data_IF_586834760244
#
_entry.id   IF_586834760244
#
_cell.length_a   1.000
_cell.length_b   1.000
_cell.length_c   1.000
_cell.angle_alpha   90.00
_cell.angle_beta   90.00
_cell.angle_gamma   90.00
#
_symmetry.space_group_name_H-M   'P 1'
#
loop_
_entity.id
_entity.type
_entity.pdbx_description
1 polymer ?
#
# COMPACT_ATOMS: atom_id res chain seq x y z
N UNK A 1 35.84 18.32 12.79
CA UNK A 1 35.61 16.66 12.14
C UNK A 1 34.54 17.07 11.00
N UNK A 2 34.47 17.34 9.77
CA UNK A 2 33.15 17.33 8.80
C UNK A 2 33.05 15.74 9.06
N UNK A 3 31.31 16.26 9.49
CA UNK A 3 30.46 15.25 9.53
C UNK A 3 30.05 14.75 8.11
N UNK A 4 30.35 13.31 7.89
CA UNK A 4 30.71 13.17 6.48
C UNK A 4 29.01 12.81 5.84
N UNK A 5 29.32 13.35 4.39
CA UNK A 5 28.03 13.48 3.82
C UNK A 5 26.79 12.04 3.70
N UNK A 6 27.60 11.40 4.21
CA UNK A 6 26.89 10.32 4.22
C UNK A 6 26.70 9.73 5.86
N UNK A 7 25.77 8.94 6.67
CA UNK A 7 25.55 8.54 7.82
C UNK A 7 25.45 6.90 7.35
N UNK A 8 25.75 5.54 7.86
CA UNK A 8 25.49 4.38 7.33
C UNK A 8 25.06 3.62 8.92
N UNK A 9 23.53 3.35 8.75
CA UNK A 9 23.07 2.89 10.40
C UNK A 9 22.44 1.36 9.58
N UNK A 10 23.09 0.40 10.29
CA UNK A 10 22.14 -0.75 10.22
C UNK A 10 20.80 -0.85 11.20
N UNK A 11 19.52 -0.92 10.21
CA UNK A 11 18.16 -0.86 10.64
C UNK A 11 17.75 -2.67 11.62
N UNK A 12 17.88 -2.60 12.53
CA UNK A 12 17.37 -3.49 13.45
C UNK A 12 16.14 -4.43 13.04
N UNK A 13 15.00 -4.02 12.51
CA UNK A 13 13.87 -4.60 11.56
C UNK A 13 14.24 -5.21 10.82
N UNK A 14 14.87 -4.88 9.82
CA UNK A 14 14.96 -5.30 8.56
C UNK A 14 15.90 -6.32 8.27
N UNK A 15 17.22 -5.48 8.98
CA UNK A 15 18.61 -6.24 9.00
C UNK A 15 19.31 -5.52 7.42
N UNK A 16 18.74 -4.33 7.16
CA UNK A 16 19.60 -3.86 5.82
C UNK A 16 20.40 -2.47 6.39
N UNK A 17 21.03 -2.22 5.49
CA UNK A 17 22.23 -0.78 5.66
C UNK A 17 21.58 0.27 5.09
N UNK A 18 21.32 1.47 5.96
CA UNK A 18 20.59 2.36 5.69
C UNK A 18 21.79 3.59 5.32
N UNK A 19 22.05 3.92 4.14
CA UNK A 19 22.64 5.37 3.86
C UNK A 19 21.94 6.79 3.61
N UNK A 20 21.94 7.31 4.72
CA UNK A 20 21.10 8.51 5.03
C UNK A 20 21.92 9.87 4.51
N UNK A 21 21.54 10.54 3.93
CA UNK A 21 22.55 12.00 3.94
C UNK A 21 22.11 13.14 4.56
N UNK A 22 23.08 13.34 5.20
CA UNK A 22 22.90 14.06 6.46
C UNK A 22 23.06 16.03 6.54
N UNK A 23 23.13 16.21 5.32
CA UNK A 23 23.83 17.40 4.56
C UNK A 23 22.38 17.85 3.43
N UNK A 24 21.80 17.10 3.43
CA UNK A 24 20.84 17.96 2.43
C UNK A 24 19.33 18.20 2.66
N UNK A 25 19.03 19.06 2.67
CA UNK A 25 17.44 19.55 2.51
C UNK A 25 16.87 18.93 1.47
N UNK A 26 15.86 18.09 1.68
CA UNK A 26 14.77 18.06 0.51
C UNK A 26 14.09 19.33 -0.30
N UNK A 27 14.59 19.40 -1.49
CA UNK A 27 13.83 20.18 -2.40
C UNK A 27 12.92 19.93 -3.06
N UNK A 28 11.55 20.83 -2.66
CA UNK A 28 10.26 20.04 -3.68
C UNK A 28 9.95 21.26 -4.74
N UNK A 29 11.14 22.09 -4.67
CA UNK A 29 11.41 22.84 -6.05
C UNK A 29 12.30 22.31 -7.15
N UNK A 30 12.66 21.21 -7.19
CA UNK A 30 13.10 20.27 -8.23
C UNK A 30 12.68 19.28 -9.15
N UNK A 31 11.57 19.17 -8.62
CA UNK A 31 10.56 18.54 -9.66
C UNK A 31 10.05 19.81 -10.58
N UNK A 32 9.81 19.35 -11.27
CA UNK A 32 9.28 19.64 -13.08
C UNK A 32 8.24 19.93 -13.25
N UNK A 33 7.52 18.89 -12.38
CA UNK A 33 5.86 18.77 -13.13
C UNK A 33 5.38 18.28 -11.22
N UNK A 34 4.04 19.29 -10.78
CA UNK A 34 3.21 19.31 -9.72
C UNK A 34 3.07 17.84 -10.54
N UNK A 35 1.94 17.37 -9.41
CA UNK A 35 1.26 16.33 -9.30
C UNK A 35 0.00 16.60 -9.65
N UNK A 36 -0.46 15.96 -10.82
CA UNK A 36 -1.61 16.30 -11.56
C UNK A 36 -3.26 15.42 -10.41
N UNK A 37 -4.21 16.37 -10.74
CA UNK A 37 -5.02 15.24 -9.97
C UNK A 37 -5.79 14.27 -11.14
N UNK A 38 -6.40 13.32 -10.27
CA UNK A 38 -6.83 12.81 -11.30
C UNK A 38 -7.99 12.95 -11.60
N UNK A 39 -8.56 12.60 -13.18
CA UNK A 39 -9.61 13.06 -13.66
C UNK A 39 -10.39 11.82 -13.50
N UNK A 40 -11.32 12.34 -12.45
CA UNK A 40 -12.74 10.98 -12.52
C UNK A 40 -13.99 11.40 -12.86
N UNK A 41 -13.92 12.66 -13.94
CA UNK A 41 -15.07 13.18 -14.16
C UNK A 41 -16.13 13.96 -13.37
N UNK A 42 -15.85 13.59 -12.39
CA UNK A 42 -16.75 13.80 -11.04
C UNK A 42 -17.52 13.07 -10.47
N UNK A 43 -17.26 11.98 -10.60
CA UNK A 43 -17.69 10.41 -10.18
C UNK A 43 -16.60 9.94 -9.20
N UNK A 44 -16.54 10.02 -8.27
CA UNK A 44 -15.34 9.64 -7.32
C UNK A 44 -16.23 8.16 -6.81
N UNK A 45 -15.76 6.83 -8.13
CA UNK A 45 -16.11 5.88 -7.25
C UNK A 45 -16.37 5.17 -5.69
N UNK A 46 -15.01 6.11 -4.81
CA UNK A 46 -14.95 6.26 -3.40
C UNK A 46 -15.54 6.17 -2.78
N UNK A 47 -16.87 7.21 -3.21
CA UNK A 47 -18.25 7.50 -2.50
C UNK A 47 -18.90 6.65 -3.09
N UNK A 48 -19.06 5.70 -3.69
CA UNK A 48 -20.01 4.83 -4.12
C UNK A 48 -20.18 3.65 -3.81
N UNK A 49 -18.88 2.76 -4.01
CA UNK A 49 -18.41 2.07 -3.82
C UNK A 49 -17.26 1.31 -2.37
N UNK A 50 -17.68 0.51 -1.47
CA UNK A 50 -18.56 -0.11 -1.45
C UNK A 50 -19.75 0.59 -0.91
N UNK A 51 -20.98 0.27 -1.23
CA UNK A 51 -22.41 1.14 -0.80
C UNK A 51 -22.51 1.05 1.17
N UNK A 52 -22.71 2.58 1.46
CA UNK A 52 -23.13 2.49 3.00
C UNK A 52 -22.13 3.71 3.44
N UNK A 53 -22.45 4.31 4.64
CA UNK A 53 -22.09 4.97 5.05
C UNK A 53 -20.22 4.83 6.40
N UNK A 54 -19.76 5.41 6.36
CA UNK A 54 -18.51 5.44 7.31
C UNK A 54 -17.26 5.01 6.61
N UNK A 55 -16.43 4.33 7.53
CA UNK A 55 -14.67 4.36 6.79
C UNK A 55 -15.24 2.85 6.39
N UNK A 56 -14.61 1.83 5.05
CA UNK A 56 -15.08 0.40 4.49
C UNK A 56 -13.73 0.03 3.84
N UNK A 57 -13.90 -1.32 3.70
CA UNK A 57 -13.22 -2.13 2.84
C UNK A 57 -13.31 -2.37 1.25
N UNK A 58 -13.08 -1.88 0.57
CA UNK A 58 -13.44 -2.23 -0.73
C UNK A 58 -12.57 -3.66 -1.41
N UNK A 59 -12.67 -4.29 -1.78
CA UNK A 59 -12.25 -5.44 -2.57
C UNK A 59 -11.61 -4.73 -4.12
N UNK A 60 -10.98 -4.92 -3.97
CA UNK A 60 -10.78 -4.81 -5.71
C UNK A 60 -10.50 -5.60 -6.46
N UNK A 61 -9.63 -6.76 -6.11
CA UNK A 61 -9.52 -7.88 -6.76
C UNK A 61 -9.88 -8.99 -5.98
N UNK A 62 -10.41 -10.19 -6.26
CA UNK A 62 -10.61 -11.60 -5.27
C UNK A 62 -10.01 -12.54 -5.90
N UNK A 63 -9.02 -13.51 -5.48
CA UNK A 63 -8.01 -14.13 -5.93
C UNK A 63 -6.59 -13.94 -6.87
N UNK A 64 -6.14 -12.69 -6.34
CA UNK A 64 -5.01 -11.15 -7.01
C UNK A 64 -3.71 -11.77 -6.87
N UNK A 65 -3.23 -13.01 -5.89
CA UNK A 65 -1.93 -13.57 -6.15
C UNK A 65 -2.34 -14.91 -5.47
N UNK A 66 -0.97 -16.11 -5.51
CA UNK A 66 -1.08 -16.95 -4.36
C UNK A 66 -0.17 -16.65 -3.64
N UNK A 67 -0.36 -16.81 -2.57
CA UNK A 67 0.06 -17.04 -0.98
C UNK A 67 1.18 -18.29 -1.33
N UNK A 68 2.17 -18.25 -1.54
CA UNK A 68 3.53 -19.41 -1.67
C UNK A 68 4.11 -18.89 -0.46
N UNK A 69 4.38 -19.58 0.33
CA UNK A 69 5.47 -19.55 1.64
C UNK A 69 6.86 -19.87 1.00
N UNK A 70 7.52 -20.71 1.59
CA UNK A 70 8.86 -20.54 1.12
C UNK A 70 9.38 -20.67 -0.38
N UNK A 71 10.57 -20.16 -0.35
CA UNK A 71 11.32 -20.66 -1.98
C UNK A 71 10.79 -21.67 -2.70
N UNK A 72 10.99 -23.24 -2.02
CA UNK A 72 11.31 -24.37 -2.18
C UNK A 72 9.99 -24.69 -2.75
N UNK A 73 8.63 -24.31 -2.14
CA UNK A 73 7.40 -24.20 -2.10
C UNK A 73 6.86 -23.54 -3.66
N UNK A 74 7.48 -22.57 -3.80
CA UNK A 74 7.57 -21.67 -5.02
C UNK A 74 7.60 -22.70 -6.25
N UNK A 75 8.95 -22.62 -6.12
CA UNK A 75 9.70 -23.77 -7.50
C UNK A 75 8.91 -25.16 -7.51
N UNK A 76 7.92 -25.62 -6.52
CA UNK A 76 7.18 -26.60 -6.77
C UNK A 76 5.63 -26.44 -7.62
N UNK A 77 5.23 -25.58 -6.97
CA UNK A 77 3.69 -25.34 -7.85
C UNK A 77 4.43 -25.10 -8.95
N UNK A 78 5.60 -23.70 -9.14
CA UNK A 78 5.84 -23.48 -11.18
C UNK A 78 6.02 -25.34 -12.00
N UNK A 79 6.45 -25.87 -11.43
CA UNK A 79 6.48 -27.13 -12.27
C UNK A 79 5.61 -28.06 -12.39
N UNK A 80 4.30 -27.40 -11.78
CA UNK A 80 2.97 -28.33 -11.63
C UNK A 80 1.89 -27.76 -12.07
N UNK A 81 2.07 -26.10 -13.04
CA UNK A 81 1.40 -25.17 -13.59
C UNK A 81 0.36 -25.65 -14.43
N UNK A 82 0.12 -27.38 -14.83
CA UNK A 82 -0.95 -27.41 -15.87
C UNK A 82 -2.12 -28.05 -14.91
N UNK A 83 -2.35 -28.43 -13.66
CA UNK A 83 -3.93 -28.42 -12.94
C UNK A 83 -3.58 -27.93 -11.46
N UNK A 84 -4.10 -26.40 -11.68
CA UNK A 84 -4.89 -25.96 -10.39
C UNK A 84 -5.98 -26.86 -9.70
N UNK A 85 -5.57 -27.79 -8.62
CA UNK A 85 -6.76 -28.01 -8.27
C UNK A 85 -7.88 -27.07 -7.24
N UNK A 86 -8.98 -27.03 -7.72
CA UNK A 86 -9.72 -26.14 -6.53
C UNK A 86 -9.53 -26.34 -4.69
N UNK A 87 -8.93 -27.77 -4.28
CA UNK A 87 -8.61 -27.85 -3.32
C UNK A 87 -7.51 -26.63 -2.52
N UNK A 88 -6.76 -25.74 -3.64
CA UNK A 88 -5.71 -25.04 -3.39
C UNK A 88 -6.34 -23.36 -3.04
N UNK A 89 -7.70 -23.16 -3.62
CA UNK A 89 -7.65 -22.14 -3.71
C UNK A 89 -7.83 -21.05 -2.44
N UNK A 90 -7.49 -22.10 -0.72
CA UNK A 90 -7.39 -21.14 0.29
C UNK A 90 -6.20 -20.57 0.46
N UNK A 91 -5.38 -20.77 -0.90
CA UNK A 91 -3.94 -20.27 -1.03
C UNK A 91 -3.90 -19.00 -1.39
N UNK A 92 -5.20 -18.07 -1.99
CA UNK A 92 -5.16 -17.43 -2.47
C UNK A 92 -5.32 -15.76 -1.56
N UNK A 93 -4.59 -14.75 -1.86
CA UNK A 93 -4.96 -13.26 -1.44
C UNK A 93 -5.77 -12.51 -2.24
N UNK A 94 -6.23 -11.83 -1.41
CA UNK A 94 -7.09 -10.46 -2.71
C UNK A 94 -6.39 -9.13 -2.25
N UNK A 95 -6.71 -8.49 -3.27
CA UNK A 95 -6.31 -6.81 -3.00
C UNK A 95 -7.46 -6.09 -2.65
N UNK A 96 -7.59 -5.18 -1.28
CA UNK A 96 -8.73 -4.66 -0.76
C UNK A 96 -7.85 -3.28 -0.65
N UNK A 97 -8.73 -2.36 -0.52
CA UNK A 97 -8.47 -0.93 -0.08
C UNK A 97 -9.47 -0.35 1.17
N UNK A 98 -8.72 0.57 2.35
CA UNK A 98 -9.44 0.70 2.89
C UNK A 98 -9.96 2.57 2.27
N UNK A 99 -11.04 2.78 2.67
CA UNK A 99 -12.03 3.88 1.88
C UNK A 99 -12.60 4.49 2.58
N UNK A 100 -12.59 6.02 2.60
CA UNK A 100 -13.76 7.23 4.04
C UNK A 100 -14.47 6.99 3.88
N UNK A 101 -15.28 7.70 4.83
CA UNK A 101 -16.64 8.12 4.56
C UNK A 101 -16.98 8.83 3.38
N UNK A 102 -17.67 8.66 2.66
CA UNK A 102 -18.38 9.24 1.36
C UNK A 102 -18.65 10.77 1.51
N UNK A 103 -17.41 11.72 0.94
CA UNK A 103 -17.65 13.37 0.51
C UNK A 103 -16.45 13.41 2.00
N UNK A 104 -15.60 12.46 2.42
CA UNK A 104 -14.10 12.75 2.84
C UNK A 104 -13.09 12.64 2.23
N UNK A 105 -12.37 13.84 1.31
CA UNK A 105 -11.51 13.88 0.90
C UNK A 105 -10.22 14.77 0.66
N UNK A 106 -10.12 14.94 1.90
CA UNK A 106 -8.94 15.47 2.64
C UNK A 106 -8.08 14.96 2.71
N UNK A 107 -6.53 15.00 2.58
CA UNK A 107 -5.34 14.29 3.22
C UNK A 107 -5.40 13.78 4.32
N UNK A 108 -4.89 12.44 4.30
CA UNK A 108 -4.76 11.56 5.43
C UNK A 108 -4.48 12.49 7.22
N UNK A 109 -3.62 13.42 6.48
CA UNK A 109 -2.88 14.18 7.68
C UNK A 109 -3.95 15.44 8.28
N UNK A 110 -5.04 15.99 7.67
CA UNK A 110 -6.16 16.55 7.99
C UNK A 110 -7.08 16.15 7.96
N UNK A 111 -7.46 14.82 8.34
CA UNK A 111 -9.17 14.38 8.71
C UNK A 111 -9.48 14.00 9.59
N UNK A 112 -8.10 14.31 10.66
CA UNK A 112 -8.59 13.47 12.14
C UNK A 112 -8.59 12.84 12.92
N UNK A 113 -7.60 12.43 14.09
CA UNK A 113 -7.91 10.98 14.77
C UNK A 113 -8.76 10.45 14.74
N UNK A 114 -9.93 10.33 14.71
CA UNK A 114 -10.95 9.70 15.28
C UNK A 114 -11.41 9.01 13.90
N UNK A 115 -11.54 9.77 12.66
CA UNK A 115 -11.37 8.55 11.04
C UNK A 115 -10.16 8.23 10.97
N UNK A 116 -8.91 8.12 11.41
CA UNK A 116 -7.96 7.31 11.34
C UNK A 116 -8.13 5.94 12.46
N UNK A 117 -8.42 6.44 13.28
CA UNK A 117 -9.13 5.32 14.45
C UNK A 117 -9.83 4.09 13.63
N UNK A 118 -10.77 4.71 12.77
CA UNK A 118 -12.01 3.91 12.05
C UNK A 118 -11.01 3.62 10.96
N UNK A 119 -10.18 3.74 10.33
CA UNK A 119 -9.95 3.54 9.48
C UNK A 119 -8.68 2.21 9.55
N UNK A 120 -8.28 2.14 11.00
CA UNK A 120 -7.07 0.84 11.73
C UNK A 120 -7.83 0.11 12.51
N UNK A 121 -9.37 -0.08 12.38
CA UNK A 121 -10.08 -0.82 12.99
C UNK A 121 -11.09 -1.79 12.13
N UNK A 122 -10.83 -1.44 10.79
CA UNK A 122 -11.05 -2.34 9.84
C UNK A 122 -10.67 -4.22 9.45
#
# INVERSE_FOLDING_TARGET
MPAGLFELRKDVITGWWVATIVDRAFHRDRFALAADPVDDGGDCQNCRLPEGGGVRLRTLKDFAFNVVGSQDEAREIDRNLAQVALSRARASGSWRTVVAAPGEHRPLHAVGIETIREMLAL
#
